data_IF_522939934797
#
_entry.id   IF_522939934797
#
_cell.length_a   1.000
_cell.length_b   1.000
_cell.length_c   1.000
_cell.angle_alpha   90.00
_cell.angle_beta   90.00
_cell.angle_gamma   90.00
#
_symmetry.space_group_name_H-M   'P 1'
#
loop_
_entity.id
_entity.type
_entity.pdbx_description
1 polymer ?
#
# COMPACT_ATOMS: atom_id res chain seq x y z
N UNK A 1 1.23 22.68 43.58
CA UNK A 1 1.43 23.61 41.69
C UNK A 1 0.87 21.75 40.87
N UNK A 2 -0.10 22.25 40.75
CA UNK A 2 -0.48 21.88 38.82
C UNK A 2 -0.07 20.83 38.72
N UNK A 3 -1.29 19.85 38.58
CA UNK A 3 -1.30 18.27 37.71
C UNK A 3 -1.20 18.52 36.27
N UNK A 4 0.00 17.56 35.69
CA UNK A 4 -0.32 17.38 34.10
C UNK A 4 -1.25 17.26 33.73
N UNK A 5 -2.67 17.69 32.98
CA UNK A 5 -3.70 17.60 32.36
C UNK A 5 -3.01 17.85 31.21
N UNK A 6 -2.48 16.99 30.42
CA UNK A 6 -2.13 16.98 28.75
C UNK A 6 -3.34 16.98 28.27
N UNK A 7 -3.80 17.97 27.66
CA UNK A 7 -4.56 18.54 26.49
C UNK A 7 -4.60 17.76 25.34
N UNK A 8 -4.80 16.53 25.34
CA UNK A 8 -4.88 16.02 23.87
C UNK A 8 -6.46 16.70 23.35
N UNK A 9 -5.99 18.32 22.50
CA UNK A 9 -7.25 18.21 21.57
C UNK A 9 -7.70 17.42 21.01
N UNK A 10 -9.49 17.67 21.23
CA UNK A 10 -9.95 17.10 20.41
C UNK A 10 -9.87 17.19 18.94
N UNK A 11 -9.46 18.24 18.33
CA UNK A 11 -8.99 18.52 16.55
C UNK A 11 -8.14 17.33 16.56
N UNK A 12 -7.39 16.88 17.10
CA UNK A 12 -6.16 15.65 16.59
C UNK A 12 -7.05 14.09 16.82
N UNK A 13 -7.70 13.91 17.29
CA UNK A 13 -8.75 12.80 16.95
C UNK A 13 -9.32 13.15 15.66
N UNK A 14 -10.33 14.04 15.49
CA UNK A 14 -11.11 13.41 13.88
C UNK A 14 -10.19 13.96 13.21
N UNK A 15 -8.75 14.53 13.03
CA UNK A 15 -8.01 13.97 11.58
C UNK A 15 -7.46 12.80 11.36
N UNK A 16 -7.08 12.59 12.81
CA UNK A 16 -6.72 10.73 12.39
C UNK A 16 -7.64 9.84 11.64
N UNK A 17 -9.27 10.47 12.49
CA UNK A 17 -10.41 9.61 11.86
C UNK A 17 -10.80 9.96 10.60
N UNK A 18 -10.68 10.96 10.00
CA UNK A 18 -10.83 11.45 8.10
C UNK A 18 -9.50 11.00 7.56
N UNK A 19 -8.60 10.68 7.95
CA UNK A 19 -7.06 10.13 7.30
C UNK A 19 -7.13 8.72 6.99
N UNK A 20 -7.58 8.30 8.19
CA UNK A 20 -7.73 6.87 8.25
C UNK A 20 -9.15 6.27 7.31
N UNK A 21 -10.10 6.85 7.21
CA UNK A 21 -11.04 6.56 6.05
C UNK A 21 -10.68 7.08 4.87
N UNK A 22 -9.89 8.26 4.88
CA UNK A 22 -9.59 8.42 3.53
C UNK A 22 -8.32 7.30 2.81
N UNK A 23 -7.58 6.80 3.84
CA UNK A 23 -7.04 6.02 3.47
C UNK A 23 -7.60 4.40 3.51
N UNK A 24 -8.69 4.08 3.98
CA UNK A 24 -9.39 3.06 3.66
C UNK A 24 -9.82 2.93 2.60
N UNK A 25 -10.72 4.16 1.82
CA UNK A 25 -11.15 4.46 0.62
C UNK A 25 -10.50 4.30 -0.60
N UNK A 26 -9.44 4.36 -0.54
CA UNK A 26 -8.20 4.02 -1.11
C UNK A 26 -7.33 2.68 -1.35
N UNK A 27 -7.22 2.23 -0.75
CA UNK A 27 -7.14 0.83 -0.48
C UNK A 27 -7.54 -0.47 -1.69
N UNK A 28 -7.03 -1.09 -2.20
CA UNK A 28 -6.76 -2.45 -2.99
C UNK A 28 -8.17 -3.13 -2.48
N UNK A 29 -8.59 -3.21 -1.23
CA UNK A 29 -9.46 -4.20 -0.71
C UNK A 29 -10.57 -3.23 -0.92
N UNK A 30 -10.83 -1.84 -0.20
CA UNK A 30 -12.04 -1.09 -0.62
C UNK A 30 -12.52 -1.09 -1.94
N UNK A 31 -11.59 -0.78 -2.94
CA UNK A 31 -12.14 -0.52 -4.49
C UNK A 31 -12.35 -2.05 -4.84
N UNK A 32 -11.93 -3.19 -4.78
CA UNK A 32 -12.68 -4.66 -4.62
C UNK A 32 -13.92 -4.77 -4.44
N UNK A 33 -14.09 -4.36 -3.19
CA UNK A 33 -15.17 -4.20 -2.35
C UNK A 33 -16.55 -3.15 -2.83
N UNK A 34 -16.04 -2.39 -3.33
CA UNK A 34 -17.24 -1.63 -4.17
C UNK A 34 -17.63 -1.88 -5.84
N UNK A 35 -16.80 -3.18 -6.26
CA UNK A 35 -16.92 -3.64 -7.51
C UNK A 35 -16.01 -2.74 -8.24
N UNK A 36 -15.25 -1.81 -8.20
CA UNK A 36 -13.96 -0.76 -9.32
C UNK A 36 -13.59 -1.99 -9.67
N UNK A 37 -13.32 -1.72 -10.50
CA UNK A 37 -12.40 -2.69 -11.70
C UNK A 37 -10.78 -1.69 -11.64
N UNK A 38 -10.33 -2.53 -11.34
CA UNK A 38 -8.41 -2.47 -11.02
C UNK A 38 -7.45 -3.67 -12.11
N UNK A 39 -6.21 -2.90 -12.31
CA UNK A 39 -5.45 -3.06 -13.12
C UNK A 39 -3.90 -3.29 -12.39
N UNK A 40 -3.93 -5.12 -12.72
CA UNK A 40 -2.24 -5.18 -12.21
C UNK A 40 -1.51 -6.48 -12.95
N UNK A 41 -0.34 -6.35 -13.22
CA UNK A 41 0.68 -7.43 -13.98
C UNK A 41 0.65 -8.41 -13.36
N UNK A 42 0.93 -9.42 -13.48
CA UNK A 42 1.47 -10.57 -12.47
C UNK A 42 3.05 -10.49 -13.37
N UNK A 43 3.95 -10.87 -11.90
CA UNK A 43 5.39 -10.00 -12.12
C UNK A 43 5.81 -11.74 -11.81
N UNK A 44 6.88 -11.68 -12.99
CA UNK A 44 7.28 -12.70 -13.61
C UNK A 44 9.17 -12.54 -13.44
N UNK A 45 9.56 -10.97 -13.06
CA UNK A 45 10.87 -10.87 -13.04
C UNK A 45 10.96 -10.38 -11.60
N UNK A 46 12.31 -10.82 -10.94
CA UNK A 46 12.12 -10.90 -9.55
C UNK A 46 13.46 -9.65 -10.07
N UNK A 47 12.59 -8.08 -10.21
CA UNK A 47 13.11 -6.84 -10.26
C UNK A 47 12.20 -5.98 -9.81
N UNK A 48 13.05 -4.84 -8.74
CA UNK A 48 12.55 -4.46 -8.29
C UNK A 48 12.18 -2.40 -8.92
N UNK A 49 13.21 -2.52 -9.65
CA UNK A 49 13.08 -1.32 -10.68
C UNK A 49 11.55 -2.09 -11.75
N UNK A 50 11.23 -2.81 -11.90
CA UNK A 50 10.10 -3.31 -12.86
C UNK A 50 8.19 -3.39 -12.29
N UNK A 51 8.79 -3.52 -10.90
CA UNK A 51 7.70 -3.07 -9.65
C UNK A 51 7.42 -1.44 -9.61
N UNK A 52 8.57 -0.97 -9.14
CA UNK A 52 8.20 0.73 -9.12
C UNK A 52 7.92 1.32 -10.27
N UNK A 53 8.15 1.02 -11.61
CA UNK A 53 8.14 1.45 -13.10
C UNK A 53 6.43 1.22 -12.79
N UNK A 54 5.90 -0.39 -12.57
CA UNK A 54 4.16 -0.68 -12.72
C UNK A 54 3.38 0.52 -11.42
N UNK A 55 4.25 0.83 -10.22
CA UNK A 55 3.39 1.88 -9.80
C UNK A 55 3.19 3.39 -10.52
N UNK A 56 4.59 3.42 -10.82
CA UNK A 56 4.78 4.94 -11.64
C UNK A 56 3.57 5.43 -12.64
N UNK A 57 3.31 3.72 -13.49
CA UNK A 57 2.66 4.05 -14.50
C UNK A 57 1.19 3.33 -14.21
N UNK A 58 0.61 3.53 -12.79
CA UNK A 58 -0.70 3.84 -12.39
C UNK A 58 -1.19 2.27 -12.68
N UNK A 59 -0.48 1.05 -12.27
CA UNK A 59 -1.39 -0.47 -12.17
C UNK A 59 -1.64 -0.35 -10.68
N UNK A 60 -2.88 -0.39 -10.25
CA UNK A 60 -3.57 -0.31 -8.96
C UNK A 60 -2.76 -1.88 -8.03
N UNK A 61 -1.96 -2.58 -8.64
CA UNK A 61 -1.11 -3.43 -8.15
C UNK A 61 -0.14 -4.55 -8.77
N UNK A 62 0.24 -5.12 -8.06
CA UNK A 62 1.04 -6.37 -9.13
C UNK A 62 0.72 -7.72 -8.32
N UNK A 63 0.97 -8.49 -9.16
CA UNK A 63 1.39 -10.73 -8.14
C UNK A 63 2.95 -10.46 -8.48
N UNK A 64 3.40 -10.87 -7.27
CA UNK A 64 4.17 -11.41 -6.91
C UNK A 64 4.38 -13.20 -7.27
N UNK A 65 4.78 -13.93 -8.43
CA UNK A 65 4.02 -15.09 -8.71
C UNK A 65 4.99 -15.96 -7.63
N UNK A 66 5.00 -16.19 -7.02
CA UNK A 66 6.05 -17.24 -5.91
C UNK A 66 6.04 -18.87 -6.31
N UNK A 67 4.29 -19.29 -7.08
CA UNK A 67 4.08 -20.26 -6.90
C UNK A 67 4.16 -21.13 -8.49
N UNK A 68 4.93 -20.32 -9.70
CA UNK A 68 5.08 -20.83 -11.11
C UNK A 68 5.85 -19.78 -11.58
N UNK A 69 6.13 -18.71 -10.98
CA UNK A 69 7.77 -17.21 -11.12
C UNK A 69 8.26 -17.95 -10.39
N UNK A 70 9.94 -17.43 -11.49
CA UNK A 70 11.38 -17.68 -10.47
C UNK A 70 11.37 -16.62 -8.85
N UNK A 71 10.14 -16.14 -8.49
CA UNK A 71 10.25 -15.26 -6.96
C UNK A 71 10.55 -16.25 -6.22
N UNK A 72 11.44 -16.46 -5.26
CA UNK A 72 11.02 -16.82 -3.58
C UNK A 72 10.99 -15.58 -2.76
N UNK A 73 11.12 -15.99 -1.50
CA UNK A 73 10.51 -14.94 -0.64
C UNK A 73 12.08 -13.91 -0.58
N UNK A 74 12.60 -13.97 -0.18
CA UNK A 74 14.14 -13.35 -0.80
C UNK A 74 13.64 -12.27 -1.60
N UNK A 75 13.65 -12.40 -2.91
CA UNK A 75 13.23 -11.36 -4.12
C UNK A 75 12.38 -10.93 -3.81
N UNK A 76 11.18 -11.20 -3.39
CA UNK A 76 10.02 -10.73 -3.08
C UNK A 76 10.13 -9.29 -1.77
N UNK A 77 11.06 -9.91 -1.02
CA UNK A 77 11.14 -8.91 0.06
C UNK A 77 12.10 -7.73 -0.62
N UNK A 78 13.14 -7.75 -1.38
CA UNK A 78 14.06 -6.59 -2.36
C UNK A 78 12.66 -6.01 -2.82
N UNK A 79 11.89 -6.72 -3.99
CA UNK A 79 11.03 -5.95 -4.88
C UNK A 79 9.49 -5.07 -3.84
N UNK A 80 9.53 -5.76 -2.61
CA UNK A 80 8.48 -4.63 -2.13
C UNK A 80 9.41 -3.67 -1.05
N UNK A 81 10.43 -3.55 -0.65
CA UNK A 81 11.37 -2.83 -0.62
C UNK A 81 12.21 -1.43 -0.43
N UNK A 82 11.26 -1.57 -2.09
CA UNK A 82 11.76 0.44 -2.12
C UNK A 82 10.55 0.61 -2.07
N UNK A 83 11.24 2.35 -2.07
CA UNK A 83 10.66 3.67 -1.23
C UNK A 83 9.26 3.91 -1.69
N UNK A 84 8.98 3.63 -3.30
CA UNK A 84 7.85 4.45 -3.87
C UNK A 84 7.24 3.57 -4.60
N UNK A 85 6.44 2.27 -3.73
CA UNK A 85 5.60 0.90 -4.49
C UNK A 85 3.91 1.82 -3.59
N UNK A 86 3.43 2.73 -4.21
CA UNK A 86 2.01 2.78 -3.87
C UNK A 86 1.16 1.67 -3.31
N UNK A 87 0.63 1.54 -2.22
CA UNK A 87 -0.86 1.14 -1.86
C UNK A 87 -1.40 1.62 -1.62
#
# INVERSE_FOLDING_TARGET
>A
MHGNHSVYSATDSVKADEEAEAIMSKTLLSRLRTGEVVFGPFMKLASPQVVEIAGLAGFDFVICDTEHGPLSFESVIVCIGIDNVVA
#
